data_IF_982997885300
#
_entry.id   IF_982997885300
#
_cell.length_a   1.000
_cell.length_b   1.000
_cell.length_c   1.000
_cell.angle_alpha   90.00
_cell.angle_beta   90.00
_cell.angle_gamma   90.00
#
_symmetry.space_group_name_H-M   'P 1'
#
loop_
_entity.id
_entity.type
_entity.pdbx_description
1 polymer ?
#
# COMPACT_ATOMS: atom_id res chain seq x y z
N UNK A 1 -4.29 -6.84 24.90
CA UNK A 1 -4.81 -7.06 23.81
C UNK A 1 -4.20 -7.73 22.66
N UNK A 2 -4.35 -9.22 22.98
CA UNK A 2 -3.74 -10.02 21.91
C UNK A 2 -4.37 -10.51 20.59
N UNK A 3 -4.12 -9.43 19.99
CA UNK A 3 -4.39 -9.37 18.41
C UNK A 3 -4.20 -10.76 17.03
N UNK A 4 -4.70 -12.14 17.40
CA UNK A 4 -4.83 -13.51 16.93
C UNK A 4 -3.30 -13.87 16.42
N UNK A 5 -2.65 -14.44 17.72
CA UNK A 5 -1.52 -15.79 17.48
C UNK A 5 -2.07 -16.19 16.84
N UNK A 6 -2.10 -16.27 15.26
CA UNK A 6 -1.80 -17.33 14.11
C UNK A 6 -2.57 -16.86 12.62
N UNK A 7 -2.57 -15.85 12.47
CA UNK A 7 -3.97 -15.24 11.42
C UNK A 7 -2.95 -14.53 10.15
N UNK A 8 -2.33 -14.80 9.43
CA UNK A 8 -1.87 -14.16 7.95
C UNK A 8 -2.01 -13.00 8.01
N UNK A 9 -1.46 -11.83 7.87
CA UNK A 9 -2.12 -10.60 7.47
C UNK A 9 -2.33 -10.27 6.56
N UNK A 10 -2.22 -10.67 5.36
CA UNK A 10 -3.32 -10.81 4.14
C UNK A 10 -4.65 -11.48 4.79
N UNK A 11 -4.99 -12.22 5.50
CA UNK A 11 -6.67 -12.31 6.04
C UNK A 11 -7.08 -11.49 7.18
N UNK A 12 -6.17 -10.38 8.02
CA UNK A 12 -6.46 -9.77 8.67
C UNK A 12 -6.88 -8.32 7.75
N UNK A 13 -6.39 -7.51 7.04
CA UNK A 13 -6.55 -6.85 5.92
C UNK A 13 -7.78 -7.20 5.19
N UNK A 14 -8.07 -8.42 5.01
CA UNK A 14 -9.65 -9.10 4.57
C UNK A 14 -10.55 -8.75 5.20
N UNK A 15 -10.36 -8.76 6.82
CA UNK A 15 -11.66 -8.41 7.38
C UNK A 15 -11.98 -7.38 7.93
N UNK A 16 -12.92 -6.55 6.78
CA UNK A 16 -13.84 -5.17 6.85
C UNK A 16 -14.48 -5.07 8.54
N UNK A 17 -14.33 -5.82 9.48
CA UNK A 17 -14.66 -5.37 10.47
C UNK A 17 -13.48 -4.98 11.58
N UNK A 18 -12.59 -5.29 10.96
CA UNK A 18 -11.11 -4.77 11.72
C UNK A 18 -10.72 -3.47 11.04
N UNK A 19 -10.10 -2.42 12.16
CA UNK A 19 -9.77 -0.92 12.05
C UNK A 19 -8.19 -1.72 11.33
N UNK A 20 -7.55 -0.90 10.58
CA UNK A 20 -6.25 -1.21 10.13
C UNK A 20 -5.51 -0.66 10.65
N UNK A 21 -5.69 0.38 11.47
CA UNK A 21 -4.93 1.26 12.67
C UNK A 21 -4.68 0.16 13.93
N UNK A 22 -5.09 -0.88 13.73
CA UNK A 22 -4.88 -1.94 14.61
C UNK A 22 -4.17 -2.91 14.84
N UNK A 23 -3.36 -3.22 13.15
CA UNK A 23 -2.47 -3.95 12.56
C UNK A 23 -1.36 -3.87 12.79
N UNK A 24 -0.60 -4.41 13.77
CA UNK A 24 1.17 -4.27 14.01
C UNK A 24 1.66 -4.61 13.04
N UNK A 25 2.18 -3.86 11.83
CA UNK A 25 2.72 -4.32 10.51
C UNK A 25 4.51 -3.87 10.96
N UNK A 26 4.93 -3.19 12.07
CA UNK A 26 6.04 -2.57 12.23
C UNK A 26 7.44 -3.73 12.21
N UNK A 27 6.95 -5.43 12.22
CA UNK A 27 7.94 -6.58 11.79
C UNK A 27 8.14 -6.93 10.52
N UNK A 28 6.76 -6.49 9.68
CA UNK A 28 6.29 -7.55 8.01
C UNK A 28 7.33 -6.61 7.41
N UNK A 29 7.88 -7.57 6.39
CA UNK A 29 9.29 -7.16 5.21
C UNK A 29 8.24 -7.17 3.62
N UNK A 30 7.13 -7.84 4.20
CA UNK A 30 6.77 -8.19 2.62
C UNK A 30 5.26 -7.27 2.66
N UNK A 31 4.87 -6.56 1.79
CA UNK A 31 3.20 -6.31 1.58
C UNK A 31 3.24 -6.35 0.51
N UNK A 32 3.56 -8.28 -0.51
CA UNK A 32 3.10 -8.44 -1.93
C UNK A 32 1.50 -8.91 -1.89
N UNK A 33 0.64 -8.37 -2.61
CA UNK A 33 -0.46 -8.07 -2.62
C UNK A 33 -1.53 -8.25 -1.94
N UNK A 34 -1.46 -7.50 -0.36
CA UNK A 34 -2.04 -7.53 0.62
C UNK A 34 -3.82 -7.06 0.18
N UNK A 35 -3.46 -5.87 -0.57
CA UNK A 35 -4.80 -5.49 -1.25
C UNK A 35 -5.32 -5.67 -2.44
N UNK A 36 -4.38 -6.67 -3.05
CA UNK A 36 -4.84 -7.25 -4.35
C UNK A 36 -5.94 -7.49 -4.51
N UNK A 37 -6.78 -6.35 -5.71
CA UNK A 37 -8.08 -6.77 -6.50
C UNK A 37 -9.21 -6.67 -4.84
N UNK A 38 -8.71 -5.79 -4.06
CA UNK A 38 -9.62 -5.43 -2.59
C UNK A 38 -10.64 -4.65 -3.11
N UNK A 39 -12.05 -5.30 -2.58
CA UNK A 39 -13.28 -3.93 -2.21
C UNK A 39 -13.52 -3.63 -0.97
N UNK A 40 -12.59 -3.48 -0.64
CA UNK A 40 -12.91 -2.97 1.22
C UNK A 40 -13.08 -1.29 0.34
N UNK A 41 -13.56 -0.70 1.14
CA UNK A 41 -14.32 0.71 1.19
C UNK A 41 -13.15 1.20 2.09
N UNK A 42 -13.59 0.97 3.86
CA UNK A 42 -13.15 1.66 4.54
C UNK A 42 -11.49 1.35 4.63
N UNK A 43 -10.47 2.09 4.62
CA UNK A 43 -8.99 1.87 4.42
C UNK A 43 -8.51 3.06 5.58
N UNK A 44 -9.53 3.37 6.68
CA UNK A 44 -9.02 4.47 7.44
C UNK A 44 -7.75 3.27 8.69
N UNK A 45 -6.80 4.32 9.30
CA UNK A 45 -6.04 3.40 10.13
C UNK A 45 -4.41 3.41 9.54
N UNK A 46 -4.85 2.78 7.90
CA UNK A 46 -3.57 2.57 7.09
C UNK A 46 -2.67 3.93 6.97
N UNK A 47 -2.68 4.93 7.07
CA UNK A 47 -1.61 5.76 7.06
C UNK A 47 -0.57 5.87 8.09
N UNK A 48 -1.10 5.32 9.50
CA UNK A 48 -0.26 5.29 11.04
C UNK A 48 0.46 3.74 10.56
N UNK A 49 0.38 3.23 9.75
CA UNK A 49 1.21 1.78 9.41
C UNK A 49 2.75 2.09 9.64
N UNK A 50 3.42 1.70 10.87
CA UNK A 50 5.04 1.26 10.54
C UNK A 50 5.29 0.84 9.29
N UNK A 51 6.04 1.20 8.58
CA UNK A 51 6.14 0.85 6.78
C UNK A 51 8.21 0.48 6.81
N UNK A 52 8.89 1.62 7.87
CA UNK A 52 9.86 1.48 7.44
C UNK A 52 10.93 0.43 7.35
N UNK A 53 10.66 -1.03 7.80
CA UNK A 53 11.34 -1.87 7.41
C UNK A 53 10.22 -3.28 6.69
N UNK A 54 9.85 -2.59 5.53
CA UNK A 54 8.91 -3.00 4.10
C UNK A 54 10.28 -2.83 2.89
N UNK A 55 10.97 -4.44 2.47
CA UNK A 55 11.06 -4.03 1.34
C UNK A 55 10.86 -4.07 0.17
N UNK A 56 9.41 -4.66 0.41
CA UNK A 56 8.54 -5.02 -1.00
C UNK A 56 7.28 -4.42 -0.46
N UNK A 57 6.79 -3.97 -1.96
CA UNK A 57 5.16 -3.84 -1.93
C UNK A 57 4.61 -4.18 -3.37
N UNK A 58 5.10 -4.82 -3.75
CA UNK A 58 4.33 -5.58 -5.50
C UNK A 58 2.98 -6.04 -5.26
N UNK A 59 2.11 -5.52 -6.29
CA UNK A 59 1.23 -5.77 -6.52
C UNK A 59 0.27 -4.69 -4.84
N UNK A 60 0.69 -4.05 -4.12
CA UNK A 60 -0.15 -4.32 -3.01
C UNK A 60 -1.72 -3.65 -2.91
N UNK A 61 -1.67 -2.87 -3.74
CA UNK A 61 -2.82 -2.02 -3.97
C UNK A 61 -3.84 -2.47 -5.42
N UNK A 62 -3.04 -3.44 -6.11
CA UNK A 62 -3.34 -3.61 -7.56
C UNK A 62 -4.78 -4.17 -7.61
N UNK A 63 -5.53 -3.08 -8.47
CA UNK A 63 -7.05 -3.51 -8.75
C UNK A 63 -7.86 -2.78 -6.92
N UNK A 64 -7.14 -2.59 -6.41
CA UNK A 64 -7.75 -2.40 -4.95
C UNK A 64 -8.78 -0.72 -5.56
N UNK A 65 -9.87 -1.41 -6.30
CA UNK A 65 -10.87 -0.12 -6.55
C UNK A 65 -11.60 1.18 -5.89
N UNK A 66 -11.27 1.07 -4.66
CA UNK A 66 -11.85 1.67 -3.97
C UNK A 66 -10.21 2.33 -2.80
N UNK A 67 -9.85 2.15 -3.16
CA UNK A 67 -8.09 3.16 -2.25
C UNK A 67 -8.18 4.53 -2.81
N UNK A 68 -7.67 5.07 -1.86
CA UNK A 68 -8.33 6.31 -1.97
C UNK A 68 -7.11 7.43 -0.90
N UNK A 69 -6.61 6.24 0.23
CA UNK A 69 -6.20 7.08 1.90
C UNK A 69 -4.81 7.80 1.65
N UNK A 70 -4.83 8.66 2.18
CA UNK A 70 -3.11 9.35 2.13
C UNK A 70 -2.53 8.78 2.51
N UNK A 71 -1.11 7.85 2.13
CA UNK A 71 -0.31 7.32 2.63
C UNK A 71 1.10 8.05 2.35
N UNK A 72 1.19 9.29 2.24
CA UNK A 72 2.45 9.93 2.00
C UNK A 72 3.22 9.73 3.28
N UNK A 73 2.75 9.93 4.56
CA UNK A 73 3.69 9.34 5.56
C UNK A 73 4.10 8.30 5.85
N UNK A 74 4.32 7.04 5.08
CA UNK A 74 5.03 6.09 4.83
C UNK A 74 6.29 5.94 4.17
N UNK A 75 7.37 5.41 5.07
CA UNK A 75 8.24 5.58 4.79
C UNK A 75 8.76 4.12 4.08
N UNK A 76 9.14 4.60 2.70
CA UNK A 76 9.20 3.31 1.55
C UNK A 76 10.74 3.34 1.14
N UNK A 77 12.07 4.02 2.05
CA UNK A 77 13.23 4.05 1.70
C UNK A 77 13.80 3.16 1.69
N UNK A 78 13.45 1.82 1.94
CA UNK A 78 13.68 0.51 2.33
C UNK A 78 13.72 -0.35 0.97
N UNK A 79 12.62 -0.08 0.45
CA UNK A 79 11.67 -0.52 -0.91
C UNK A 79 12.50 -1.00 -2.18
N UNK A 80 12.41 -2.05 -2.53
CA UNK A 80 13.08 -2.25 -3.50
C UNK A 80 12.04 -2.43 -4.79
N UNK A 81 10.93 -3.40 -4.49
CA UNK A 81 10.02 -3.62 -5.61
C UNK A 81 8.66 -3.29 -4.98
N UNK A 82 8.24 -1.96 -6.29
CA UNK A 82 6.94 -1.42 -6.10
C UNK A 82 6.09 -1.75 -7.45
N UNK A 83 6.54 -2.77 -7.96
CA UNK A 83 6.30 -3.14 -9.38
C UNK A 83 5.05 -3.51 -9.40
N UNK A 84 3.48 -2.90 -10.29
CA UNK A 84 2.25 -3.03 -10.13
C UNK A 84 1.19 -2.47 -9.19
N UNK A 85 2.30 -2.21 -7.96
CA UNK A 85 1.87 -1.02 -6.59
C UNK A 85 0.10 -0.71 -6.75
N UNK A 86 -0.15 0.39 -7.41
CA UNK A 86 -1.07 0.59 -7.73
C UNK A 86 -1.78 0.25 -9.45
N UNK A 87 -1.53 -0.51 -10.04
CA UNK A 87 -2.62 -1.05 -11.01
C UNK A 87 -3.40 -1.26 -11.44
N UNK A 88 -4.67 -0.55 -12.00
CA UNK A 88 -6.01 -0.29 -12.49
C UNK A 88 -6.62 -0.19 -11.00
N UNK A 89 -5.90 0.73 -10.08
CA UNK A 89 -6.40 1.42 -8.64
C UNK A 89 -7.09 2.67 -8.91
N UNK A 90 -8.15 2.40 -10.06
CA UNK A 90 -8.77 3.56 -10.04
C UNK A 90 -9.50 5.09 -9.61
N UNK A 91 -9.32 4.66 -8.13
CA UNK A 91 -9.74 5.72 -6.91
C UNK A 91 -8.35 6.40 -6.82
N UNK A 92 -7.43 6.23 -6.74
CA UNK A 92 -5.93 6.82 -6.02
C UNK A 92 -5.80 8.04 -7.04
N UNK A 93 -5.65 9.34 -5.79
CA UNK A 93 -5.70 10.44 -6.50
C UNK A 93 -4.61 11.53 -5.26
N UNK A 94 -3.38 10.92 -4.57
CA UNK A 94 -3.10 11.12 -3.54
C UNK A 94 -1.47 11.40 -3.89
N UNK A 95 -0.95 12.36 -2.80
CA UNK A 95 0.22 12.82 -3.27
C UNK A 95 1.12 11.83 -3.06
N UNK A 96 2.27 11.30 -2.85
CA UNK A 96 3.22 10.93 -3.49
C UNK A 96 4.49 10.91 -2.64
N UNK A 97 4.62 12.44 -2.68
CA UNK A 97 5.83 13.62 -3.38
C UNK A 97 6.87 13.20 -2.12
N UNK A 98 6.82 13.01 -1.58
CA UNK A 98 7.75 12.71 0.44
C UNK A 98 8.19 11.60 0.10
N UNK A 99 7.87 10.84 -0.91
CA UNK A 99 8.40 9.73 -0.82
C UNK A 99 10.03 9.30 -1.40
N UNK A 100 10.59 8.92 -0.70
CA UNK A 100 12.13 8.56 -0.92
C UNK A 100 12.38 7.09 -1.61
N UNK A 101 12.33 7.18 -2.68
CA UNK A 101 12.23 6.03 -3.51
C UNK A 101 13.28 5.62 -4.35
N UNK A 102 14.64 6.06 -3.73
CA UNK A 102 16.29 6.06 -4.31
C UNK A 102 16.14 4.48 -4.14
N UNK A 103 15.87 3.63 -3.34
CA UNK A 103 16.13 2.58 -3.16
C UNK A 103 15.14 1.69 -4.07
N UNK A 104 14.21 1.99 -4.37
CA UNK A 104 13.41 1.55 -5.54
C UNK A 104 14.23 1.03 -6.96
N UNK A 105 14.02 -0.59 -7.32
CA UNK A 105 14.61 -0.96 -8.18
C UNK A 105 13.87 -1.43 -9.20
N UNK A 106 12.67 -1.64 -9.11
CA UNK A 106 11.34 -2.13 -10.04
C UNK A 106 10.16 -0.78 -9.70
N UNK A 107 9.81 -0.24 -10.59
CA UNK A 107 8.52 0.43 -10.66
C UNK A 107 7.58 0.30 -11.99
N UNK A 108 7.65 -1.40 -12.37
CA UNK A 108 7.13 -2.10 -13.86
C UNK A 108 5.61 -1.37 -13.40
N UNK A 109 5.53 -0.86 -14.31
CA UNK A 109 3.44 -0.76 -14.56
C UNK A 109 3.07 -0.44 -13.10
N UNK A 110 3.66 0.03 -12.49
CA UNK A 110 3.18 0.78 -10.77
C UNK A 110 1.66 1.34 -10.70
N UNK A 111 1.29 2.13 -12.10
CA UNK A 111 0.33 2.69 -12.54
C UNK A 111 -0.26 2.68 -13.43
N UNK A 112 -0.12 1.52 -14.34
CA UNK A 112 -0.60 1.03 -15.11
C UNK A 112 -2.30 0.69 -14.98
N UNK A 113 -2.76 1.50 -16.26
CA UNK A 113 -4.62 1.06 -16.10
C UNK A 113 -5.14 1.95 -14.72
N UNK A 114 -4.19 2.56 -14.00
CA UNK A 114 -5.67 3.60 -12.87
C UNK A 114 -5.77 4.83 -13.63
N UNK A 115 -6.82 5.26 -14.04
CA UNK A 115 -7.30 6.04 -14.08
C UNK A 115 -7.46 7.44 -13.46
N UNK A 116 -7.54 8.03 -12.25
CA UNK A 116 -7.47 9.04 -11.74
C UNK A 116 -6.23 9.74 -11.26
N UNK A 117 -5.03 9.03 -11.26
CA UNK A 117 -3.96 9.53 -11.35
C UNK A 117 -3.49 10.84 -11.21
N UNK A 118 -2.79 11.54 -10.06
CA UNK A 118 -2.31 13.22 -10.35
C UNK A 118 -1.38 13.53 -11.22
N UNK A 119 -1.53 13.71 -12.31
CA UNK A 119 -0.26 14.12 -12.93
C UNK A 119 1.23 14.55 -12.70
N UNK A 120 1.43 14.99 -10.95
CA UNK A 120 2.52 15.68 -10.37
C UNK A 120 3.14 14.94 -10.28
N UNK A 121 3.11 13.42 -10.31
CA UNK A 121 3.61 11.94 -10.39
C UNK A 121 5.06 11.69 -11.46
N UNK A 122 4.54 12.42 -12.51
CA UNK A 122 5.61 12.27 -13.64
C UNK A 122 6.82 13.51 -13.85
N UNK A 123 6.71 14.69 -12.85
CA UNK A 123 7.77 15.58 -13.03
C UNK A 123 8.91 15.39 -11.91
N UNK A 124 10.07 14.71 -11.92
CA UNK A 124 11.46 15.26 -11.11
C UNK A 124 12.23 13.98 -12.63
#
# INVERSE_FOLDING_TARGET
>A
MSHKIGQSLKNLVKDKKIYLGDIDVSKVRDFTSLFEKSRRKDFSGIESWETSHVTTMRKCFCGAVHFNENIESWNVSKVKNMSQMFMATDTFNQPLNKWDTSSVTNMSEMFESATSINPLINGR
#
